data_IF_213625828252
#
_entry.id   IF_213625828252
#
_cell.length_a   1.000
_cell.length_b   1.000
_cell.length_c   1.000
_cell.angle_alpha   90.00
_cell.angle_beta   90.00
_cell.angle_gamma   90.00
#
_symmetry.space_group_name_H-M   'P 1'
#
loop_
_entity.id
_entity.type
_entity.pdbx_description
1 polymer ?
#
# COMPACT_ATOMS: atom_id res chain seq x y z
N UNK A 1 18.81 1.66 -7.43
CA UNK A 1 17.91 2.74 -7.85
C UNK A 1 19.14 4.09 -7.91
N UNK A 2 18.95 4.95 -8.71
CA UNK A 2 19.24 6.08 -8.88
C UNK A 2 18.91 6.46 -7.10
N UNK A 3 19.74 7.49 -6.69
CA UNK A 3 19.45 8.60 -5.69
C UNK A 3 19.38 8.00 -4.59
N UNK A 4 20.02 6.64 -4.44
CA UNK A 4 19.84 5.95 -2.47
C UNK A 4 21.63 6.54 -2.70
N UNK A 5 21.56 6.98 -1.33
CA UNK A 5 23.15 7.25 -0.65
C UNK A 5 23.45 5.83 -0.34
N UNK A 6 24.05 5.37 -0.71
CA UNK A 6 25.18 4.10 -0.20
C UNK A 6 25.78 4.58 1.05
N UNK A 7 25.24 3.65 2.34
CA UNK A 7 26.38 3.97 3.76
C UNK A 7 27.28 2.39 3.71
N UNK A 8 28.46 3.06 3.95
CA UNK A 8 29.67 1.87 3.93
C UNK A 8 29.04 2.11 6.05
N UNK A 9 29.65 0.38 6.02
CA UNK A 9 29.41 -0.72 7.42
C UNK A 9 30.99 -1.13 7.31
N UNK A 10 31.86 -0.88 8.07
CA UNK A 10 33.05 -0.71 8.62
C UNK A 10 32.72 -1.74 9.88
N UNK A 11 33.65 -2.95 9.87
CA UNK A 11 33.95 -3.22 11.46
C UNK A 11 35.40 -3.24 11.44
N UNK A 12 35.70 -2.57 12.66
CA UNK A 12 36.90 -2.00 13.45
C UNK A 12 37.72 -3.53 14.51
N UNK A 13 38.63 -3.48 14.40
CA UNK A 13 39.37 -4.14 14.88
C UNK A 13 39.23 -4.07 16.40
N UNK A 14 39.77 -2.74 16.90
CA UNK A 14 39.46 -2.25 18.28
C UNK A 14 38.45 -1.33 18.64
N UNK A 15 38.17 -0.96 19.88
CA UNK A 15 37.15 -0.27 20.50
C UNK A 15 37.78 1.75 20.35
N UNK A 16 38.84 1.49 20.42
CA UNK A 16 39.76 2.13 20.61
C UNK A 16 39.85 3.51 19.29
N UNK A 17 39.66 2.62 17.89
CA UNK A 17 39.53 2.93 16.72
C UNK A 17 38.56 3.55 16.15
N UNK A 18 37.50 3.60 17.33
CA UNK A 18 36.08 4.28 16.36
C UNK A 18 36.40 5.77 17.04
N UNK A 19 35.70 6.78 16.22
CA UNK A 19 35.94 7.70 16.51
C UNK A 19 35.26 8.46 17.61
N UNK A 20 35.39 9.58 18.61
CA UNK A 20 34.78 9.54 19.90
C UNK A 20 32.95 10.18 19.71
N UNK A 21 32.43 9.49 20.25
CA UNK A 21 30.88 9.86 20.16
C UNK A 21 30.47 11.38 20.42
N UNK A 22 29.79 11.63 19.42
CA UNK A 22 29.60 13.19 19.64
C UNK A 22 28.12 13.20 20.25
N UNK A 23 27.05 12.14 20.43
CA UNK A 23 25.80 11.64 20.85
C UNK A 23 25.82 10.77 21.43
N UNK A 24 25.62 9.68 22.49
CA UNK A 24 25.71 8.84 22.98
C UNK A 24 23.90 8.49 23.36
N UNK A 25 23.42 7.33 22.74
CA UNK A 25 22.34 6.46 22.93
C UNK A 25 22.18 5.27 23.39
N UNK A 26 21.35 5.00 24.58
CA UNK A 26 21.12 3.81 25.64
C UNK A 26 20.24 2.63 24.36
N UNK A 27 19.45 3.12 23.17
CA UNK A 27 18.57 2.45 22.57
C UNK A 27 19.23 1.81 21.28
N UNK A 28 18.52 0.69 20.64
CA UNK A 28 19.16 0.45 19.15
C UNK A 28 18.33 1.72 18.34
N UNK A 29 19.19 1.42 16.90
CA UNK A 29 18.83 2.38 15.86
C UNK A 29 18.20 1.37 14.76
N UNK A 30 17.35 1.83 13.63
CA UNK A 30 17.08 1.08 12.72
C UNK A 30 17.28 2.83 11.83
N UNK A 31 18.57 2.34 10.83
CA UNK A 31 18.90 3.33 9.28
C UNK A 31 18.38 3.01 8.03
N UNK A 32 17.17 3.73 7.72
CA UNK A 32 16.47 3.43 6.36
C UNK A 32 16.98 4.74 5.41
N UNK A 33 16.65 4.44 3.94
CA UNK A 33 16.74 5.43 3.33
C UNK A 33 15.53 6.09 2.51
N UNK A 34 14.90 7.05 2.59
CA UNK A 34 14.15 7.50 2.08
C UNK A 34 14.68 7.92 0.13
N UNK A 35 13.86 7.39 -0.83
CA UNK A 35 14.30 7.57 -2.17
C UNK A 35 13.74 6.66 -3.26
N UNK A 36 14.23 6.33 -4.68
CA UNK A 36 13.50 6.04 -5.27
C UNK A 36 12.06 6.77 -5.83
N UNK A 37 11.35 5.42 -5.85
CA UNK A 37 9.91 5.68 -5.83
C UNK A 37 8.98 6.37 -4.72
N UNK A 38 9.55 6.59 -3.60
CA UNK A 38 8.74 7.54 -2.53
C UNK A 38 7.94 8.49 -2.89
N UNK A 39 7.03 8.76 -2.23
CA UNK A 39 6.28 9.72 -3.13
C UNK A 39 4.62 8.97 -3.85
N UNK A 40 5.03 7.76 -4.30
CA UNK A 40 4.02 6.98 -4.66
C UNK A 40 3.65 6.19 -3.28
N UNK A 41 2.19 5.95 -3.46
CA UNK A 41 1.89 5.53 -2.14
C UNK A 41 2.12 4.08 -1.59
N UNK A 42 1.65 3.48 -2.82
CA UNK A 42 2.26 2.23 -2.96
C UNK A 42 3.56 1.48 -2.52
N UNK A 43 4.63 2.54 -2.97
CA UNK A 43 6.44 2.41 -2.65
C UNK A 43 6.24 2.99 -1.25
N UNK A 44 5.51 4.29 -0.79
CA UNK A 44 5.90 4.31 0.58
C UNK A 44 5.40 3.55 1.62
N UNK A 45 4.38 2.54 1.50
CA UNK A 45 3.74 1.55 2.07
C UNK A 45 4.80 0.57 2.04
N UNK A 46 5.07 -0.50 1.07
CA UNK A 46 5.54 -1.49 0.53
C UNK A 46 7.07 -1.49 0.97
N UNK A 47 7.85 -0.26 0.07
CA UNK A 47 9.33 -0.34 0.06
C UNK A 47 9.65 0.25 1.64
N UNK A 48 9.10 0.76 2.45
CA UNK A 48 9.44 1.75 3.42
C UNK A 48 8.51 0.85 4.44
N UNK A 49 7.25 1.98 4.50
CA UNK A 49 6.49 1.21 6.05
C UNK A 49 6.38 0.27 6.71
N UNK A 50 6.04 -1.31 5.61
CA UNK A 50 6.31 -2.60 6.02
C UNK A 50 7.09 -2.87 6.58
N UNK A 51 8.42 -2.97 5.52
CA UNK A 51 9.47 -3.33 6.04
C UNK A 51 10.17 -2.50 7.01
N UNK A 52 9.92 -1.33 7.75
CA UNK A 52 9.90 -0.27 8.63
C UNK A 52 9.52 -0.85 9.84
N UNK A 53 8.13 -1.33 10.16
CA UNK A 53 7.43 -2.00 10.66
C UNK A 53 7.85 -3.38 11.17
N UNK A 54 8.27 -3.96 10.39
CA UNK A 54 9.09 -5.49 10.52
C UNK A 54 10.52 -5.04 11.12
N UNK A 55 11.20 -4.59 10.86
CA UNK A 55 12.56 -3.77 11.43
C UNK A 55 12.40 -3.70 12.63
N UNK A 56 11.21 -2.87 12.99
CA UNK A 56 11.17 -1.92 14.32
C UNK A 56 10.49 -2.37 15.38
N UNK A 57 9.24 -3.30 15.24
CA UNK A 57 8.32 -4.14 16.37
C UNK A 57 8.81 -4.72 17.15
N UNK A 58 10.20 -5.19 17.39
CA UNK A 58 10.70 -5.93 17.98
C UNK A 58 11.17 -5.00 19.55
N UNK A 59 11.31 -3.52 19.35
CA UNK A 59 11.79 -3.06 20.19
C UNK A 59 10.36 -2.12 20.65
N UNK A 60 9.28 -2.60 20.50
CA UNK A 60 7.52 -1.69 21.27
C UNK A 60 7.98 -0.21 21.50
N UNK A 61 8.78 0.55 20.42
CA UNK A 61 9.13 2.06 20.69
C UNK A 61 10.34 2.13 21.04
N UNK A 62 10.93 1.33 21.90
CA UNK A 62 12.15 1.72 22.00
C UNK A 62 13.49 1.77 21.15
N UNK A 63 13.11 2.22 19.96
CA UNK A 63 14.36 2.44 18.84
C UNK A 63 14.27 4.05 18.03
N UNK A 64 15.50 4.25 18.04
CA UNK A 64 15.77 5.78 17.22
C UNK A 64 15.65 5.36 15.52
N UNK A 65 15.19 5.91 15.12
CA UNK A 65 15.14 5.95 13.55
C UNK A 65 15.45 7.03 13.22
N UNK A 66 16.91 6.40 11.85
CA UNK A 66 17.79 7.60 11.18
C UNK A 66 17.50 7.36 9.70
N UNK A 67 17.32 8.30 8.83
CA UNK A 67 16.69 8.75 7.65
C UNK A 67 18.06 8.65 6.89
N UNK A 68 18.86 8.47 6.06
CA UNK A 68 19.03 9.00 5.21
C UNK A 68 17.86 9.20 3.36
N UNK A 69 19.06 10.33 2.97
CA UNK A 69 18.00 10.92 1.76
C UNK A 69 16.42 11.69 2.26
N UNK A 70 16.69 12.06 3.62
CA UNK A 70 15.17 12.29 4.34
C UNK A 70 14.80 13.11 3.42
N UNK A 71 13.30 13.44 2.85
CA UNK A 71 12.63 14.14 2.16
C UNK A 71 11.52 14.66 3.18
N UNK A 72 12.08 16.09 3.69
CA UNK A 72 11.02 16.53 4.45
C UNK A 72 9.86 16.40 5.21
N UNK A 73 9.15 16.34 3.71
CA UNK A 73 7.06 16.28 3.55
C UNK A 73 7.11 14.68 4.00
N UNK A 74 7.92 13.52 4.12
CA UNK A 74 7.89 12.37 4.36
C UNK A 74 7.28 12.26 5.74
N UNK A 75 8.29 12.45 6.47
CA UNK A 75 7.86 11.56 7.87
C UNK A 75 6.79 12.89 8.56
N UNK A 76 6.69 14.12 7.78
CA UNK A 76 5.29 14.86 8.13
C UNK A 76 4.13 14.38 7.69
N UNK A 77 3.92 13.68 6.28
CA UNK A 77 3.04 12.70 5.97
C UNK A 77 2.50 11.80 6.74
N UNK A 78 3.64 10.96 7.39
CA UNK A 78 3.77 9.70 8.09
C UNK A 78 3.77 9.92 9.22
N UNK A 79 3.81 11.01 10.06
CA UNK A 79 4.05 10.91 11.08
C UNK A 79 3.49 10.59 12.85
N UNK A 80 1.88 10.43 12.20
CA UNK A 80 1.25 9.12 13.13
C UNK A 80 2.22 7.90 13.17
N UNK A 81 2.52 7.24 12.30
CA UNK A 81 2.55 5.77 12.11
C UNK A 81 4.44 6.33 12.37
N UNK A 82 4.88 6.77 12.44
CA UNK A 82 6.09 7.07 12.84
C UNK A 82 6.10 6.84 14.15
N UNK A 83 5.50 7.92 14.86
CA UNK A 83 5.56 8.16 16.59
C UNK A 83 4.85 6.69 17.12
N UNK A 84 4.28 6.10 16.41
CA UNK A 84 3.67 4.68 17.13
C UNK A 84 4.59 3.53 16.77
N UNK A 85 5.27 3.85 15.86
CA UNK A 85 6.96 2.57 15.74
C UNK A 85 7.86 2.93 16.81
N UNK A 86 7.99 4.62 16.91
CA UNK A 86 9.37 4.73 17.72
C UNK A 86 8.83 6.22 18.33
N UNK A 87 9.39 6.30 19.99
CA UNK A 87 8.88 7.05 21.21
C UNK A 87 9.99 8.19 20.73
N UNK A 88 10.64 8.03 19.80
CA UNK A 88 11.81 8.92 19.80
C UNK A 88 11.13 9.54 18.07
N UNK A 89 11.63 11.26 18.03
CA UNK A 89 11.62 11.89 16.71
C UNK A 89 12.30 11.04 15.82
N UNK A 90 12.71 10.87 14.21
CA UNK A 90 13.56 10.58 13.29
C UNK A 90 14.82 11.54 13.11
N UNK A 91 16.05 11.46 12.92
CA UNK A 91 16.95 11.57 12.68
C UNK A 91 17.37 11.96 10.86
N UNK A 92 17.31 13.09 10.90
CA UNK A 92 17.91 13.33 9.28
C UNK A 92 19.45 12.67 9.52
N UNK A 93 19.71 11.90 8.82
CA UNK A 93 21.22 11.64 8.30
C UNK A 93 21.98 12.81 7.57
N UNK A 94 21.16 12.93 6.56
CA UNK A 94 21.80 13.99 5.96
C UNK A 94 22.28 15.63 6.71
N UNK A 95 21.40 15.87 7.12
CA UNK A 95 22.00 16.92 8.14
C UNK A 95 22.73 17.30 8.81
N UNK A 96 22.86 15.84 9.31
CA UNK A 96 24.48 15.69 10.26
C UNK A 96 25.89 16.17 9.61
N UNK A 97 25.77 17.01 8.35
CA UNK A 97 27.35 16.53 7.82
C UNK A 97 26.75 18.81 6.61
N UNK A 98 25.60 19.04 7.21
CA UNK A 98 25.80 20.80 6.92
C UNK A 98 26.25 21.67 8.23
N UNK A 99 27.23 21.53 7.96
CA UNK A 99 28.34 22.07 8.71
C UNK A 99 29.69 21.90 9.14
N UNK A 100 30.25 22.59 9.69
CA UNK A 100 31.58 22.32 10.40
C UNK A 100 32.04 21.21 11.16
N UNK A 101 30.99 20.74 11.80
CA UNK A 101 30.79 19.75 13.16
C UNK A 101 30.62 18.22 12.84
N UNK A 102 31.30 17.58 12.33
CA UNK A 102 30.96 15.63 11.76
C UNK A 102 30.41 15.25 13.38
N UNK A 103 29.10 14.90 13.22
CA UNK A 103 28.26 14.12 14.17
C UNK A 103 28.64 12.74 14.31
N UNK A 104 29.45 12.18 15.22
CA UNK A 104 29.55 10.62 15.77
C UNK A 104 27.83 10.66 16.38
N UNK A 105 27.49 9.53 15.85
CA UNK A 105 25.88 8.92 16.96
C UNK A 105 26.28 7.31 17.34
N UNK A 106 26.57 7.28 18.50
CA UNK A 106 26.42 5.97 19.48
C UNK A 106 25.53 5.36 19.95
N UNK A 107 25.21 3.89 19.64
CA UNK A 107 24.20 2.81 19.84
C UNK A 107 24.65 1.64 20.13
N UNK A 108 23.98 0.96 21.37
CA UNK A 108 24.29 -0.10 21.19
C UNK A 108 24.22 -1.08 20.50
N UNK A 109 23.44 -0.81 19.51
CA UNK A 109 22.81 -2.04 18.13
C UNK A 109 22.09 -1.30 17.21
N UNK A 110 22.52 -1.24 16.02
CA UNK A 110 22.02 -0.70 14.86
C UNK A 110 21.93 -1.55 13.93
N UNK A 111 20.21 -1.65 13.21
CA UNK A 111 20.12 -2.18 11.89
C UNK A 111 20.09 -1.30 10.92
N UNK A 112 21.04 -1.68 10.07
CA UNK A 112 21.38 -1.07 8.56
C UNK A 112 20.79 -1.65 7.46
N UNK A 113 19.50 -0.38 7.17
CA UNK A 113 18.79 -0.79 6.07
C UNK A 113 17.32 -1.55 6.63
N UNK A 114 16.40 -1.72 5.39
CA UNK A 114 15.75 -2.47 6.02
C UNK A 114 15.02 -3.62 4.67
N UNK A 115 13.94 -4.41 4.97
CA UNK A 115 13.95 -5.69 3.83
C UNK A 115 12.71 -5.32 3.68
N UNK A 116 12.38 -5.36 2.20
CA UNK A 116 10.91 -5.62 1.37
C UNK A 116 11.20 -7.35 0.97
N UNK A 117 10.09 -7.92 2.05
CA UNK A 117 10.07 -9.64 1.35
C UNK A 117 9.17 -9.46 -0.09
N UNK A 118 8.11 -8.99 -0.31
CA UNK A 118 7.53 -9.03 -1.37
C UNK A 118 6.66 -7.48 -1.61
N UNK A 119 6.02 -6.85 -2.67
CA UNK A 119 5.74 -5.54 -2.50
C UNK A 119 4.74 -4.96 -1.26
N UNK A 120 3.53 -5.83 -1.31
CA UNK A 120 3.00 -5.26 0.00
C UNK A 120 2.64 -6.39 0.87
N UNK A 121 3.62 -7.37 1.28
CA UNK A 121 3.97 -8.82 2.21
C UNK A 121 4.73 -8.65 3.43
N UNK A 122 4.22 -9.47 4.09
CA UNK A 122 5.08 -9.98 4.89
C UNK A 122 5.23 -11.33 5.32
N UNK A 123 5.94 -12.09 4.67
CA UNK A 123 6.68 -13.39 5.00
C UNK A 123 7.21 -13.58 6.44
N UNK A 124 6.44 -14.90 7.35
CA UNK A 124 6.29 -14.86 8.47
C UNK A 124 7.76 -15.73 8.94
N UNK A 125 8.22 -16.54 8.21
CA UNK A 125 9.81 -17.24 8.31
C UNK A 125 10.92 -16.18 8.48
N UNK A 126 10.74 -14.94 7.74
CA UNK A 126 12.00 -14.30 7.67
C UNK A 126 11.10 -12.93 8.69
N UNK A 127 10.15 -12.54 9.45
CA UNK A 127 10.05 -11.69 10.23
C UNK A 127 9.60 -12.04 11.52
N UNK A 128 10.75 -12.38 12.25
CA UNK A 128 10.38 -12.96 13.75
C UNK A 128 9.84 -11.62 14.52
N UNK A 129 8.50 -11.99 15.10
CA UNK A 129 8.04 -11.66 16.02
C UNK A 129 8.86 -10.78 17.16
N UNK A 130 7.97 -10.46 18.34
CA UNK A 130 8.55 -10.16 19.29
C UNK A 130 9.31 -10.99 20.36
N UNK A 131 10.00 -11.16 21.15
CA UNK A 131 11.04 -12.66 21.72
C UNK A 131 9.94 -13.38 22.16
N UNK A 132 9.37 -14.44 22.02
CA UNK A 132 8.89 -16.00 22.15
C UNK A 132 7.37 -15.70 21.46
N UNK A 133 7.20 -15.12 20.71
CA UNK A 133 6.37 -14.57 19.47
C UNK A 133 6.15 -15.55 18.11
N UNK A 134 5.22 -15.36 17.62
CA UNK A 134 5.20 -15.81 16.16
C UNK A 134 6.01 -14.83 15.40
N UNK A 135 6.28 -15.02 13.58
CA UNK A 135 6.06 -13.98 13.15
C UNK A 135 5.02 -13.69 13.01
N UNK A 136 5.73 -12.48 12.17
CA UNK A 136 4.66 -10.46 12.06
C UNK A 136 4.66 -11.25 10.62
N UNK A 137 3.04 -10.63 10.38
CA UNK A 137 2.17 -11.31 9.31
C UNK A 137 1.57 -9.86 8.96
N UNK A 138 1.11 -10.14 7.52
CA UNK A 138 0.14 -8.52 6.97
C UNK A 138 -0.96 -8.21 8.00
N UNK A 139 -1.73 -9.13 8.97
CA UNK A 139 -2.74 -9.10 9.27
C UNK A 139 -1.90 -8.40 10.47
N UNK A 140 -1.12 -8.57 11.03
CA UNK A 140 -0.28 -7.66 12.31
C UNK A 140 -0.34 -6.44 12.27
N UNK A 141 0.17 -5.94 10.31
CA UNK A 141 0.23 -4.99 10.07
C UNK A 141 -0.75 -3.92 9.89
N UNK A 142 -2.03 -4.75 9.29
CA UNK A 142 -2.95 -3.58 9.24
C UNK A 142 -3.72 -3.56 10.62
N UNK A 143 -3.54 -4.37 11.33
CA UNK A 143 -4.41 -4.19 12.97
C UNK A 143 -3.40 -2.90 13.75
N UNK A 144 -1.96 -2.99 13.69
CA UNK A 144 -0.95 -1.93 13.67
C UNK A 144 -1.77 -0.78 13.13
N UNK A 145 -2.01 -0.44 11.77
CA UNK A 145 -2.66 0.99 11.33
C UNK A 145 -3.92 0.73 11.70
N UNK A 146 -4.55 0.23 12.15
CA UNK A 146 -5.69 0.52 12.97
C UNK A 146 -6.04 0.95 14.21
N UNK A 147 -4.85 0.45 14.88
CA UNK A 147 -4.46 0.64 16.42
C UNK A 147 -4.06 2.18 16.14
N UNK A 148 -2.78 2.81 15.07
CA UNK A 148 -2.61 3.84 14.68
C UNK A 148 -3.29 5.36 14.73
N UNK A 149 -4.38 4.70 13.55
CA UNK A 149 -5.43 5.75 13.30
C UNK A 149 -6.69 5.47 14.26
N UNK A 150 -7.03 5.01 15.23
CA UNK A 150 -8.03 4.15 16.16
C UNK A 150 -9.10 4.12 15.06
N UNK A 151 -9.04 3.40 14.53
CA UNK A 151 -9.97 2.86 13.41
C UNK A 151 -11.08 1.76 14.10
N UNK A 152 -12.79 2.63 14.05
CA UNK A 152 -13.21 1.82 14.55
C UNK A 152 -14.16 0.96 13.96
N UNK A 153 -14.05 0.26 12.93
CA UNK A 153 -14.40 -0.17 12.45
C UNK A 153 -13.47 -1.68 12.55
N UNK A 154 -14.13 -2.93 12.89
CA UNK A 154 -13.09 -4.58 12.50
C UNK A 154 -13.89 -5.44 12.07
N UNK A 155 -14.82 -5.45 11.71
CA UNK A 155 -15.59 -6.04 10.49
C UNK A 155 -16.46 -5.64 9.62
N UNK A 156 -16.75 -5.57 8.35
CA UNK A 156 -17.45 -5.48 7.38
C UNK A 156 -18.54 -5.44 8.04
N UNK A 157 -19.82 -4.63 7.62
CA UNK A 157 -21.14 -5.07 7.41
C UNK A 157 -21.72 -6.37 7.46
N UNK A 158 -22.50 -6.65 8.77
CA UNK A 158 -22.73 -7.75 8.97
C UNK A 158 -24.51 -8.11 8.44
N UNK A 159 -24.85 -8.94 7.26
CA UNK A 159 -26.33 -8.66 6.71
C UNK A 159 -27.00 -10.08 7.60
N UNK A 160 -26.12 -10.92 8.19
CA UNK A 160 -27.40 -11.69 8.67
C UNK A 160 -27.64 -11.59 10.18
N UNK A 161 -27.67 -10.60 10.58
CA UNK A 161 -28.04 -9.69 12.00
C UNK A 161 -29.50 -8.82 11.83
N UNK A 162 -30.71 -9.15 10.73
CA UNK A 162 -31.63 -8.76 11.17
C UNK A 162 -32.26 -8.95 12.40
N UNK A 163 -32.47 -8.00 12.76
CA UNK A 163 -33.44 -8.13 14.68
C UNK A 163 -34.61 -7.69 13.71
N UNK A 164 -36.07 -8.29 13.88
CA UNK A 164 -37.30 -8.18 13.19
C UNK A 164 -37.08 -6.73 13.31
N UNK A 165 -37.74 -5.59 12.35
CA UNK A 165 -38.05 -4.50 12.51
C UNK A 165 -36.99 -3.52 12.17
N UNK A 166 -35.56 -3.98 12.14
CA UNK A 166 -34.75 -2.93 11.62
C UNK A 166 -33.94 -3.38 10.14
N UNK A 167 -33.96 -2.64 9.54
CA UNK A 167 -32.92 -3.08 8.19
C UNK A 167 -31.67 -2.70 8.82
N UNK A 168 -30.60 -3.30 8.42
CA UNK A 168 -29.19 -2.98 8.70
C UNK A 168 -29.15 -2.20 7.32
N UNK A 169 -28.23 -0.76 7.79
CA UNK A 169 -27.87 -0.54 6.10
C UNK A 169 -27.02 -1.03 5.47
N UNK A 170 -27.67 -0.72 3.83
CA UNK A 170 -26.93 -1.41 2.92
C UNK A 170 -25.16 -1.50 2.74
N UNK A 171 -24.44 -2.71 2.84
CA UNK A 171 -22.83 -2.62 2.46
C UNK A 171 -22.67 -0.92 2.02
N UNK A 172 -21.23 -0.84 2.46
CA UNK A 172 -20.59 0.57 1.35
C UNK A 172 -19.47 -0.03 0.20
N UNK A 173 -20.03 0.57 -1.12
CA UNK A 173 -18.71 0.35 -2.04
C UNK A 173 -17.70 1.69 -2.07
N UNK A 174 -16.95 1.69 -1.88
CA UNK A 174 -16.13 2.82 -2.35
C UNK A 174 -15.28 2.50 -3.82
N UNK A 175 -15.47 3.12 -4.63
CA UNK A 175 -15.13 3.93 -6.12
C UNK A 175 -13.70 4.44 -6.11
N UNK A 176 -12.13 3.97 -6.14
CA UNK A 176 -11.02 4.83 -6.65
C UNK A 176 -11.50 5.50 -7.51
N UNK A 177 -11.98 6.54 -7.07
CA UNK A 177 -11.77 8.09 -8.51
C UNK A 177 -10.13 8.36 -8.93
N UNK A 178 -10.08 9.03 -10.06
CA UNK A 178 -8.94 8.64 -10.59
C UNK A 178 -8.71 9.89 -11.83
N UNK A 179 -8.24 11.06 -11.36
CA UNK A 179 -8.08 12.14 -12.41
C UNK A 179 -6.83 12.07 -13.49
N UNK A 180 -5.84 11.71 -13.66
CA UNK A 180 -4.58 11.79 -14.34
C UNK A 180 -4.55 10.63 -15.29
N UNK A 181 -4.54 9.58 -14.59
CA UNK A 181 -4.38 7.98 -16.02
C UNK A 181 -5.34 6.90 -15.35
N UNK A 182 -5.43 5.66 -15.79
CA UNK A 182 -6.52 4.49 -15.57
C UNK A 182 -7.79 4.46 -15.23
N UNK A 183 -8.14 6.32 -15.51
CA UNK A 183 -9.54 6.18 -15.36
C UNK A 183 -10.81 5.44 -15.50
N UNK A 184 -11.61 5.45 -14.99
CA UNK A 184 -13.08 4.90 -14.98
C UNK A 184 -13.65 5.68 -15.95
N UNK A 185 -14.48 5.30 -17.48
CA UNK A 185 -14.54 6.07 -18.39
C UNK A 185 -16.08 6.35 -18.69
N UNK A 186 -16.82 5.24 -17.36
CA UNK A 186 -18.07 5.42 -16.93
C UNK A 186 -18.29 4.89 -15.55
N UNK A 187 -18.16 5.48 -14.85
CA UNK A 187 -18.16 5.66 -13.62
C UNK A 187 -19.40 5.75 -12.68
N UNK A 188 -20.39 6.49 -13.37
CA UNK A 188 -21.53 6.66 -13.12
C UNK A 188 -22.24 5.64 -13.59
N UNK A 189 -22.27 4.48 -14.55
CA UNK A 189 -22.55 3.20 -14.67
C UNK A 189 -22.04 2.12 -13.89
N UNK A 190 -20.82 2.46 -13.51
CA UNK A 190 -20.40 1.31 -12.80
C UNK A 190 -20.99 1.65 -10.86
N UNK A 191 -21.51 2.90 -10.63
CA UNK A 191 -22.31 2.91 -9.26
C UNK A 191 -23.40 2.59 -9.51
N UNK A 192 -23.94 2.88 -10.61
CA UNK A 192 -25.36 2.30 -10.71
C UNK A 192 -25.33 0.77 -10.72
N UNK A 193 -24.61 0.15 -11.41
CA UNK A 193 -25.19 -1.49 -11.40
C UNK A 193 -24.62 -2.08 -10.13
N UNK A 194 -23.45 -1.14 -9.03
CA UNK A 194 -22.98 -1.70 -7.54
C UNK A 194 -24.74 -1.14 -6.72
N UNK A 195 -25.18 0.13 -7.09
CA UNK A 195 -26.48 0.51 -6.51
C UNK A 195 -27.27 -0.80 -6.30
N UNK A 196 -27.49 -1.28 -7.99
CA UNK A 196 -28.30 -2.84 -8.32
C UNK A 196 -28.34 -3.57 -7.77
N UNK A 197 -27.05 -3.52 -7.23
CA UNK A 197 -26.52 -5.12 -6.61
C UNK A 197 -26.62 -5.12 -5.10
N UNK A 198 -27.32 -3.84 -4.66
CA UNK A 198 -27.25 -3.97 -3.15
C UNK A 198 -26.36 -2.98 -2.61
N UNK A 199 -25.27 -2.20 -2.90
CA UNK A 199 -24.69 -1.21 -2.01
C UNK A 199 -25.17 0.07 -2.25
N UNK A 200 -24.56 0.51 -0.82
CA UNK A 200 -24.22 1.63 -1.23
C UNK A 200 -23.01 2.83 -1.59
N UNK A 201 -23.25 3.03 -2.82
CA UNK A 201 -21.70 3.32 -3.84
C UNK A 201 -21.47 4.52 -4.00
N UNK A 202 -20.39 5.27 -3.26
CA UNK A 202 -19.32 6.17 -3.51
C UNK A 202 -18.45 6.41 -4.25
N UNK A 203 -17.44 7.18 -5.04
CA UNK A 203 -16.82 7.53 -5.68
C UNK A 203 -15.72 8.87 -4.85
N UNK A 204 -15.21 8.31 -4.61
CA UNK A 204 -14.14 9.18 -3.59
C UNK A 204 -12.80 9.24 -4.58
N UNK A 205 -11.83 10.62 -4.64
CA UNK A 205 -10.46 11.05 -4.79
C UNK A 205 -9.52 10.54 -3.86
N UNK A 206 -9.00 9.31 -3.66
CA UNK A 206 -7.98 9.15 -2.56
C UNK A 206 -6.92 10.18 -2.77
N UNK A 207 -6.86 11.34 -2.81
CA UNK A 207 -5.77 12.28 -3.15
C UNK A 207 -4.96 12.78 -2.20
N UNK A 208 -3.75 13.26 -2.81
CA UNK A 208 -2.42 13.12 -1.56
C UNK A 208 -2.31 14.28 -0.77
N UNK A 209 -3.38 14.71 -1.25
CA UNK A 209 -3.23 16.15 -0.04
C UNK A 209 -4.11 16.19 0.85
N UNK A 210 -5.11 15.04 1.10
CA UNK A 210 -6.02 14.56 1.91
C UNK A 210 -4.56 13.80 2.98
N UNK A 211 -4.54 13.70 4.28
CA UNK A 211 -3.93 13.20 5.21
C UNK A 211 -4.21 11.65 5.03
N UNK A 212 -3.43 10.93 5.33
CA UNK A 212 -3.41 9.55 5.69
C UNK A 212 -3.98 9.15 6.63
N UNK A 213 -4.67 10.04 7.80
CA UNK A 213 -5.59 9.60 9.22
C UNK A 213 -6.82 9.91 8.33
N UNK A 214 -7.43 11.03 7.58
CA UNK A 214 -8.54 10.98 6.92
C UNK A 214 -8.66 10.47 5.82
N UNK A 215 -7.94 9.70 5.26
CA UNK A 215 -8.05 8.84 4.47
C UNK A 215 -7.81 7.34 5.04
N UNK A 216 -7.46 7.23 5.57
CA UNK A 216 -7.56 5.65 6.68
C UNK A 216 -9.05 5.66 7.24
N UNK A 217 -9.53 7.05 8.09
CA UNK A 217 -11.16 6.75 8.58
C UNK A 217 -11.99 6.74 7.41
N UNK A 218 -12.11 7.00 6.19
CA UNK A 218 -12.73 7.34 5.02
C UNK A 218 -12.72 6.02 4.72
N UNK A 219 -11.57 5.48 3.95
CA UNK A 219 -11.61 3.74 3.49
C UNK A 219 -12.17 3.00 4.89
N UNK A 220 -11.96 2.72 6.12
CA UNK A 220 -12.27 2.02 7.19
C UNK A 220 -14.01 1.67 7.26
N UNK A 221 -15.06 3.01 6.97
CA UNK A 221 -15.88 2.98 6.46
C UNK A 221 -16.67 1.96 5.78
N UNK A 222 -15.98 1.64 4.79
CA UNK A 222 -16.57 0.95 3.41
C UNK A 222 -16.31 -0.47 3.93
N UNK A 223 -17.08 -1.30 3.43
CA UNK A 223 -17.09 -2.30 2.92
C UNK A 223 -16.32 -3.46 1.76
N UNK A 224 -16.44 -2.53 0.74
CA UNK A 224 -15.88 -2.95 -0.55
C UNK A 224 -15.14 -1.60 -1.01
N UNK A 225 -13.76 -2.01 -1.16
CA UNK A 225 -13.16 -1.08 -2.40
C UNK A 225 -12.66 -1.61 -3.28
N UNK A 226 -12.96 -0.62 -4.81
CA UNK A 226 -13.38 -1.22 -5.92
C UNK A 226 -12.03 -0.03 -6.42
N UNK A 227 -11.56 -0.25 -7.53
CA UNK A 227 -10.33 0.22 -8.23
C UNK A 227 -9.94 0.25 -9.22
N UNK A 228 -9.44 0.31 -10.64
CA UNK A 228 -8.42 0.20 -11.12
C UNK A 228 -6.81 0.25 -10.85
N UNK A 229 -6.31 -1.02 -11.11
CA UNK A 229 -4.75 -1.30 -10.74
C UNK A 229 -3.65 -0.17 -10.20
N UNK A 230 -3.55 -0.26 -8.99
CA UNK A 230 -2.25 0.93 -8.90
C UNK A 230 -2.30 1.58 -7.44
N UNK A 231 -1.66 2.58 -7.12
CA UNK A 231 -1.17 2.96 -6.00
C UNK A 231 -2.59 3.35 -4.67
N UNK A 232 -3.36 3.99 -5.37
CA UNK A 232 -4.66 4.15 -4.84
C UNK A 232 -5.23 2.75 -3.95
N UNK A 233 -5.10 1.81 -4.61
CA UNK A 233 -5.85 0.37 -3.94
C UNK A 233 -4.87 -0.07 -2.81
N UNK A 234 -3.85 0.38 -2.52
CA UNK A 234 -2.86 0.52 -1.15
C UNK A 234 -3.52 0.89 -0.46
N UNK A 235 -4.98 1.66 -0.51
CA UNK A 235 -5.65 1.90 1.00
C UNK A 235 -6.74 0.82 1.41
N UNK A 236 -6.36 -0.30 0.77
CA UNK A 236 -7.05 -1.70 1.62
C UNK A 236 -6.68 -2.49 2.49
N UNK A 237 -5.21 -1.90 2.85
CA UNK A 237 -4.73 -1.70 3.81
C UNK A 237 -5.67 -1.19 5.54
N UNK A 238 -6.76 -0.31 4.94
CA UNK A 238 -7.48 0.22 6.25
C UNK A 238 -8.54 0.01 6.02
N UNK A 239 -9.06 -1.11 5.14
CA UNK A 239 -10.21 -1.48 5.51
C UNK A 239 -10.52 -2.74 6.64
N UNK A 240 -11.69 -2.95 6.91
CA UNK A 240 -12.21 -3.57 8.28
C UNK A 240 -11.73 -5.29 7.66
N UNK A 241 -10.70 -6.03 8.26
CA UNK A 241 -10.56 -8.05 8.36
C UNK A 241 -11.84 -8.09 7.51
N UNK A 242 -12.14 -9.39 6.56
CA UNK A 242 -13.06 -9.75 6.12
C UNK A 242 -13.82 -8.60 5.00
N UNK A 243 -13.67 -7.70 4.79
CA UNK A 243 -13.87 -6.71 3.55
C UNK A 243 -13.38 -6.94 1.85
N UNK A 244 -14.41 -6.57 1.15
CA UNK A 244 -13.59 -7.43 0.00
C UNK A 244 -12.71 -5.99 -0.62
N UNK A 245 -11.81 -6.62 -1.60
CA UNK A 245 -10.92 -5.59 -2.54
C UNK A 245 -11.13 -6.50 -3.85
N UNK A 246 -12.09 -5.33 -4.58
CA UNK A 246 -12.08 -5.70 -6.66
C UNK A 246 -11.07 -4.88 -6.78
N UNK A 247 -10.12 -5.25 -8.04
CA UNK A 247 -8.93 -5.03 -8.79
C UNK A 247 -9.49 -4.94 -9.73
N UNK A 248 -9.98 -4.09 -10.34
CA UNK A 248 -9.56 -3.97 -12.06
C UNK A 248 -8.20 -4.19 -12.43
N UNK A 249 -7.94 -5.02 -13.28
CA UNK A 249 -6.59 -5.33 -14.44
C UNK A 249 -6.75 -4.74 -15.63
N UNK A 250 -6.02 -3.83 -15.58
CA UNK A 250 -5.89 -3.18 -16.97
C UNK A 250 -5.59 -4.39 -18.13
N UNK A 251 -5.82 -3.58 -19.25
CA UNK A 251 -5.62 -4.51 -20.21
C UNK A 251 -3.98 -4.82 -20.83
N UNK A 252 -3.69 -5.60 -21.66
CA UNK A 252 -2.33 -6.20 -21.45
C UNK A 252 -1.39 -7.08 -20.94
N UNK A 253 -2.54 -8.23 -20.69
CA UNK A 253 -1.26 -9.51 -19.13
C UNK A 253 -0.78 -9.13 -18.31
N UNK A 254 -1.67 -7.83 -16.96
CA UNK A 254 -1.22 -7.57 -16.43
C UNK A 254 -1.69 -8.53 -15.27
N UNK A 255 -2.34 -9.62 -15.19
CA UNK A 255 -3.09 -10.02 -14.53
C UNK A 255 -2.32 -10.86 -13.26
N UNK A 256 -0.56 -11.44 -13.66
CA UNK A 256 0.55 -11.75 -12.77
C UNK A 256 0.72 -10.86 -11.90
N UNK A 257 1.04 -9.66 -12.23
CA UNK A 257 1.30 -8.41 -11.41
C UNK A 257 0.50 -7.58 -10.72
N UNK A 258 -0.81 -7.69 -11.22
CA UNK A 258 -2.50 -7.59 -9.88
C UNK A 258 -2.33 -8.42 -8.96
N UNK A 259 -2.13 -9.63 -9.32
CA UNK A 259 -2.09 -11.27 -8.07
C UNK A 259 -0.90 -11.06 -7.24
N UNK A 260 0.34 -10.21 -7.65
CA UNK A 260 1.57 -10.31 -6.77
C UNK A 260 1.17 -9.03 -6.17
N UNK A 261 1.00 -7.59 -6.47
CA UNK A 261 1.00 -6.74 -5.46
C UNK A 261 0.02 -6.74 -5.08
N UNK A 262 -1.60 -7.26 -5.78
CA UNK A 262 -2.69 -6.77 -4.60
C UNK A 262 -3.56 -8.26 -4.52
N UNK A 263 -3.48 -9.10 -5.51
CA UNK A 263 -4.41 -10.58 -4.88
C UNK A 263 -3.71 -11.32 -3.86
N UNK A 264 -2.14 -11.48 -3.75
CA UNK A 264 -1.59 -11.89 -2.56
C UNK A 264 -2.34 -11.43 -1.49
N UNK A 265 -1.41 -9.53 -1.47
CA UNK A 265 -1.67 -9.24 -0.19
C UNK A 265 -2.90 -9.39 0.55
N UNK A 266 -3.86 -8.64 -0.31
CA UNK A 266 -5.40 -8.71 0.57
C UNK A 266 -6.06 -9.94 0.70
N UNK A 267 -5.26 -11.22 0.77
CA UNK A 267 -5.80 -12.62 0.62
C UNK A 267 -4.94 -12.48 2.52
N UNK A 268 -3.55 -11.86 2.67
CA UNK A 268 -2.30 -11.55 3.67
C UNK A 268 -3.43 -11.22 4.76
N UNK A 269 -3.90 -9.96 4.30
CA UNK A 269 -4.24 -8.85 5.28
C UNK A 269 -5.94 -9.46 6.02
N UNK A 270 -6.55 -10.86 5.04
CA UNK A 270 -7.55 -11.09 5.35
C UNK A 270 -8.57 -10.48 4.84
N UNK A 271 -8.51 -10.10 3.86
CA UNK A 271 -9.73 -9.52 2.78
C UNK A 271 -10.10 -10.65 1.60
N UNK A 272 -11.20 -10.36 1.23
CA UNK A 272 -11.38 -11.33 0.16
C UNK A 272 -11.62 -10.51 -1.04
N UNK A 273 -10.42 -11.12 -2.16
CA UNK A 273 -10.15 -10.84 -3.22
C UNK A 273 -10.68 -10.79 -4.35
N UNK A 274 -11.04 -10.14 -5.15
CA UNK A 274 -11.83 -10.01 -6.50
C UNK A 274 -11.19 -9.74 -7.83
N UNK A 275 -10.89 -10.15 -8.93
CA UNK A 275 -10.43 -8.94 -10.12
C UNK A 275 -11.64 -9.39 -11.51
N UNK A 276 -11.66 -8.24 -12.05
CA UNK A 276 -11.97 -8.08 -13.82
C UNK A 276 -10.92 -7.59 -14.35
N UNK A 277 -10.60 -8.77 -15.60
CA UNK A 277 -9.52 -8.31 -16.10
C UNK A 277 -10.52 -7.62 -17.10
N UNK A 278 -10.16 -6.07 -17.96
CA UNK A 278 -10.21 -5.94 -18.73
C UNK A 278 -10.11 -6.68 -20.64
N UNK A 279 -10.92 -6.54 -21.05
CA UNK A 279 -11.18 -7.27 -22.63
C UNK A 279 -10.54 -5.64 -23.06
N UNK A 280 -9.91 -6.01 -24.91
CA UNK A 280 -9.16 -5.05 -25.68
C UNK A 280 -10.26 -3.91 -26.10
N UNK A 281 -11.93 -3.97 -25.79
CA UNK A 281 -12.80 -3.12 -25.97
C UNK A 281 -12.91 -2.40 -25.30
N UNK A 282 -12.58 -2.70 -23.95
CA UNK A 282 -12.91 -1.80 -22.29
C UNK A 282 -11.65 -1.06 -22.23
N UNK A 283 -10.71 -1.18 -23.36
CA UNK A 283 -9.57 -0.37 -23.34
C UNK A 283 -9.54 0.79 -24.25
N UNK A 284 -9.05 2.06 -23.70
CA UNK A 284 -8.89 3.48 -24.98
C UNK A 284 -7.94 3.20 -25.76
N UNK A 285 -6.91 1.99 -25.15
CA UNK A 285 -5.54 1.89 -26.08
C UNK A 285 -6.25 1.23 -27.56
N UNK A 286 -7.30 1.00 -27.68
CA UNK A 286 -7.86 0.15 -28.55
C UNK A 286 -8.75 1.37 -30.01
N UNK A 287 -9.26 2.01 -29.37
CA UNK A 287 -9.60 3.11 -29.92
C UNK A 287 -8.44 4.46 -30.45
N UNK A 288 -7.08 4.31 -29.59
CA UNK A 288 -5.61 5.46 -29.07
C UNK A 288 -5.11 4.70 -30.56
N UNK A 289 -5.04 3.47 -30.65
CA UNK A 289 -3.63 2.64 -31.19
C UNK A 289 -4.10 2.61 -32.40
N UNK A 290 -5.59 2.15 -32.34
CA UNK A 290 -6.25 0.64 -33.67
C UNK A 290 -5.68 -0.64 -33.20
N UNK A 291 -6.00 -1.42 -34.04
CA UNK A 291 -5.93 -3.12 -33.65
C UNK A 291 -4.91 -3.85 -33.73
N UNK A 292 -4.35 -3.08 -35.32
CA UNK A 292 -2.90 -3.80 -35.27
C UNK A 292 -1.77 -3.64 -34.66
N UNK A 293 -2.24 -2.03 -33.72
CA UNK A 293 -0.59 -1.16 -32.75
C UNK A 293 -0.35 -3.25 -31.84
N UNK A 294 1.08 -3.22 -31.88
CA UNK A 294 1.68 -4.46 -30.95
C UNK A 294 1.16 -3.89 -29.54
N UNK A 295 0.79 -3.31 -28.75
CA UNK A 295 0.67 -3.06 -27.64
C UNK A 295 -1.47 -3.69 -27.99
N UNK A 296 -1.92 -4.03 -28.61
CA UNK A 296 -3.28 -4.46 -28.85
C UNK A 296 -3.19 -5.66 -29.45
N UNK A 297 -2.31 -6.04 -30.32
CA UNK A 297 -2.27 -7.45 -30.70
C UNK A 297 -1.28 -8.08 -30.41
N UNK A 298 -0.54 -7.99 -29.73
CA UNK A 298 1.17 -8.23 -29.23
C UNK A 298 1.19 -8.58 -27.80
N UNK A 299 0.41 -8.42 -27.07
CA UNK A 299 0.73 -7.45 -25.33
C UNK A 299 2.39 -8.18 -24.93
N UNK A 300 2.65 -9.54 -25.17
CA UNK A 300 3.66 -9.88 -25.01
C UNK A 300 5.09 -10.04 -25.80
N UNK A 301 4.85 -8.51 -26.82
CA UNK A 301 5.79 -7.88 -27.50
C UNK A 301 6.51 -6.55 -26.59
N UNK A 302 5.23 -6.27 -25.92
CA UNK A 302 5.39 -4.84 -24.93
C UNK A 302 6.07 -5.64 -23.48
N UNK A 303 5.88 -6.01 -22.73
CA UNK A 303 6.12 -6.85 -21.93
C UNK A 303 7.73 -7.25 -22.17
N UNK A 304 8.21 -7.84 -23.44
CA UNK A 304 9.61 -8.52 -23.62
C UNK A 304 10.32 -7.07 -23.91
N UNK A 305 9.60 -5.74 -24.38
CA UNK A 305 10.68 -4.17 -24.50
C UNK A 305 10.60 -3.84 -23.16
N UNK A 306 10.32 -4.46 -22.16
CA UNK A 306 10.83 -4.05 -20.59
C UNK A 306 9.31 -2.91 -19.88
N UNK A 307 10.31 -2.88 -18.86
CA UNK A 307 8.94 -2.02 -18.05
C UNK A 307 9.03 -0.85 -17.93
N UNK A 308 9.60 -0.04 -18.98
CA UNK A 308 9.50 1.35 -19.33
C UNK A 308 8.36 1.48 -20.14
N UNK A 309 8.05 0.72 -21.21
CA UNK A 309 6.95 0.02 -22.30
C UNK A 309 5.76 -0.09 -22.09
N UNK A 310 5.88 -0.90 -20.88
CA UNK A 310 4.63 -1.71 -20.08
C UNK A 310 3.77 -0.46 -19.33
N UNK A 311 4.95 0.43 -18.79
CA UNK A 311 4.01 1.63 -17.86
C UNK A 311 3.50 2.32 -18.76
N UNK A 312 4.55 2.70 -19.76
CA UNK A 312 3.92 3.31 -21.22
C UNK A 312 2.36 3.50 -21.67
N UNK A 313 2.23 2.24 -22.11
CA UNK A 313 0.94 1.87 -22.48
C UNK A 313 -0.01 1.63 -21.76
N UNK A 314 0.44 0.25 -20.63
CA UNK A 314 -0.85 -0.05 -19.53
C UNK A 314 -1.13 0.38 -18.52
N UNK A 315 -0.21 1.07 -18.15
CA UNK A 315 -0.30 1.77 -16.93
C UNK A 315 -0.52 3.49 -17.17
N UNK A 316 0.12 4.24 -17.98
CA UNK A 316 -0.28 5.79 -18.41
C UNK A 316 -1.25 6.09 -19.48
N UNK A 317 -1.10 4.96 -20.56
CA UNK A 317 -1.90 6.06 -21.68
C UNK A 317 -3.47 5.17 -21.40
N UNK A 318 -3.39 4.08 -20.82
CA UNK A 318 -4.60 3.18 -20.83
C UNK A 318 -5.63 3.91 -19.38
N UNK A 319 -7.27 4.10 -20.25
CA UNK A 319 -8.15 4.16 -19.18
C UNK A 319 -8.95 3.31 -19.61
N UNK A 320 -10.28 3.21 -19.04
CA UNK A 320 -10.93 1.79 -19.21
C UNK A 320 -12.56 2.15 -18.57
N UNK A 321 -13.10 1.45 -19.64
CA UNK A 321 -14.38 1.53 -19.87
C UNK A 321 -15.12 0.48 -19.52
N UNK A 322 -15.82 -0.05 -18.94
CA UNK A 322 -16.29 -0.94 -18.00
C UNK A 322 -17.63 -1.51 -18.70
N UNK A 323 -17.41 -2.83 -19.14
CA UNK A 323 -18.90 -3.35 -19.60
C UNK A 323 -19.39 -4.10 -18.26
N UNK A 324 -20.44 -2.85 -18.01
CA UNK A 324 -21.21 -3.57 -17.08
C UNK A 324 -22.13 -4.74 -16.38
N UNK A 325 -22.44 -5.46 -17.57
CA UNK A 325 -22.98 -6.87 -17.83
C UNK A 325 -21.80 -8.04 -17.25
N UNK A 326 -20.84 -7.42 -18.02
CA UNK A 326 -19.52 -8.81 -17.65
C UNK A 326 -19.26 -8.04 -16.42
N UNK A 327 -19.29 -7.23 -15.59
CA UNK A 327 -18.61 -6.52 -14.37
C UNK A 327 -19.70 -6.87 -13.18
N UNK A 328 -21.25 -7.28 -13.77
CA UNK A 328 -22.30 -7.82 -12.36
C UNK A 328 -22.17 -9.15 -11.90
N UNK A 329 -21.23 -10.33 -12.18
CA UNK A 329 -21.13 -11.23 -11.29
C UNK A 329 -19.98 -10.76 -10.38
N UNK A 330 -19.25 -9.56 -10.53
CA UNK A 330 -17.98 -9.17 -9.62
C UNK A 330 -18.56 -8.91 -8.60
N UNK A 331 -19.43 -7.90 -8.61
CA UNK A 331 -20.58 -7.26 -7.53
C UNK A 331 -21.12 -8.15 -7.14
N UNK A 332 -21.82 -9.07 -7.77
CA UNK A 332 -22.58 -10.40 -7.30
C UNK A 332 -22.24 -11.27 -6.09
N UNK A 333 -20.68 -11.44 -6.54
CA UNK A 333 -19.94 -12.56 -5.62
C UNK A 333 -19.51 -11.40 -4.02
N UNK A 334 -18.94 -10.25 -4.23
CA UNK A 334 -18.78 -9.11 -3.13
C UNK A 334 -19.63 -8.92 -2.53
N UNK A 335 -21.09 -8.77 -2.81
CA UNK A 335 -22.05 -8.96 -2.02
C UNK A 335 -22.40 -9.99 -1.32
N UNK A 336 -22.38 -11.40 -2.40
CA UNK A 336 -23.16 -12.63 -1.44
C UNK A 336 -21.57 -13.22 -0.34
N UNK A 337 -20.83 -12.32 -0.53
CA UNK A 337 -19.08 -12.51 0.50
C UNK A 337 -19.50 -11.97 1.86
N UNK A 338 -20.11 -10.56 1.67
CA UNK A 338 -20.71 -9.94 2.68
C UNK A 338 -22.03 -10.85 3.84
N UNK A 339 -22.59 -11.36 2.72
CA UNK A 339 -23.74 -11.88 3.21
C UNK A 339 -23.46 -12.88 4.14
N UNK A 340 -22.11 -13.67 3.69
CA UNK A 340 -22.24 -14.63 4.30
C UNK A 340 -20.97 -15.04 5.63
N UNK A 341 -20.74 -13.71 6.07
CA UNK A 341 -19.85 -13.18 7.14
C UNK A 341 -20.79 -13.24 8.19
#
# INVERSE_FOLDING_TARGET
MPDIKMVTVTQLEDKSSAPPCTVTYNIPAVLFALGGLTGNFWHDFGDVLVPLFIASRRYDGEVQFLISNMKPWWPAAYKTILQRLSKYDAVDLDGDGDGDAHVVRCFPHVTVGIHMHNGLSIVPEWAPGPPGGRGLTMADFTRFMREVYALPRDAPASLVREEPGKQSPPPRLLLIHREHSRRFMNEREILQAAEAAGFEAVALDLRRDVTVDAQARVVNSFDVLLGVHGAGLTNSVFLPPGAVLVQVVPYGKMDVIATLEFGLPAKEMGLKYLDYVVSAEESTLLEMLGPEHPAIKDPDSIHRSGWDKMTEFYLNMQDVRIDVARFAPVLTQAFDHLRQQ
#
